data_IF_850264783888
#
_entry.id   IF_850264783888
#
_cell.length_a   1.000
_cell.length_b   1.000
_cell.length_c   1.000
_cell.angle_alpha   90.00
_cell.angle_beta   90.00
_cell.angle_gamma   90.00
#
_symmetry.space_group_name_H-M   'P 1'
#
loop_
_entity.id
_entity.type
_entity.pdbx_description
1 polymer ?
#
# COMPACT_ATOMS: atom_id res chain seq x y z
N UNK A 1 -15.48 6.36 -19.88
CA UNK A 1 -14.44 6.80 -20.27
C UNK A 1 -13.80 7.16 -18.76
N UNK A 2 -12.78 6.33 -18.24
CA UNK A 2 -11.82 6.37 -17.36
C UNK A 2 -10.79 7.42 -17.19
N UNK A 3 -11.43 8.96 -17.25
CA UNK A 3 -10.56 10.06 -17.54
C UNK A 3 -11.11 10.70 -15.82
N UNK A 4 -10.04 10.63 -14.85
CA UNK A 4 -10.09 11.67 -13.92
C UNK A 4 -9.50 13.55 -14.08
N UNK A 5 -10.01 14.01 -13.54
CA UNK A 5 -9.54 15.58 -13.63
C UNK A 5 -9.36 16.62 -12.45
N UNK A 6 -8.39 17.41 -12.37
CA UNK A 6 -8.19 18.05 -11.49
C UNK A 6 -8.11 19.52 -12.14
N UNK A 7 -8.19 21.07 -11.45
CA UNK A 7 -8.39 22.19 -12.32
C UNK A 7 -8.00 22.08 -13.51
N UNK A 8 -7.13 22.21 -14.14
CA UNK A 8 -6.21 22.11 -15.21
C UNK A 8 -5.69 21.00 -15.83
N UNK A 9 -5.89 20.07 -14.99
CA UNK A 9 -5.17 18.22 -15.47
C UNK A 9 -6.57 17.31 -15.88
N UNK A 10 -6.06 16.59 -17.23
CA UNK A 10 -7.06 15.13 -17.24
C UNK A 10 -6.04 14.22 -16.68
N UNK A 11 -6.41 13.30 -16.20
CA UNK A 11 -5.10 12.22 -15.98
C UNK A 11 -6.10 10.52 -16.25
N UNK A 12 -5.21 9.89 -16.46
CA UNK A 12 -5.37 8.19 -16.04
C UNK A 12 -4.24 8.13 -15.54
N UNK A 13 -3.54 8.00 -14.25
CA UNK A 13 -2.07 7.20 -13.84
C UNK A 13 -2.45 6.26 -13.21
N UNK A 14 -2.60 4.46 -13.80
CA UNK A 14 -2.48 3.76 -12.69
C UNK A 14 -1.45 3.37 -12.83
N UNK A 15 -0.89 2.55 -11.54
CA UNK A 15 0.17 2.09 -11.15
C UNK A 15 0.37 0.90 -10.85
N UNK A 16 1.11 -0.22 -11.19
CA UNK A 16 1.18 -1.56 -10.66
C UNK A 16 1.91 -1.15 -9.60
N UNK A 17 2.21 -1.51 -8.33
CA UNK A 17 3.03 -1.47 -6.70
C UNK A 17 2.89 -2.89 -6.57
N UNK A 18 4.48 -3.52 -6.73
CA UNK A 18 4.26 -4.77 -5.70
C UNK A 18 5.60 -4.57 -5.03
N UNK A 19 5.38 -5.03 -3.55
CA UNK A 19 6.49 -5.23 -2.23
C UNK A 19 6.12 -6.47 -1.32
N UNK A 20 7.67 -6.42 -1.35
CA UNK A 20 7.62 -8.21 -0.57
C UNK A 20 7.86 -7.49 0.65
N UNK A 21 7.43 -8.53 1.91
CA UNK A 21 7.86 -8.56 2.95
C UNK A 21 9.25 -8.65 3.14
N UNK A 22 10.44 -7.91 4.35
CA UNK A 22 11.39 -8.52 4.51
C UNK A 22 11.99 -9.85 5.16
N UNK A 23 12.70 -10.85 4.59
CA UNK A 23 12.94 -11.96 4.83
C UNK A 23 11.56 -12.68 4.76
N UNK A 24 10.81 -12.88 3.56
CA UNK A 24 9.53 -13.34 3.10
C UNK A 24 9.29 -14.44 4.02
N UNK A 25 9.10 -13.45 6.08
CA UNK A 25 8.41 -14.40 6.54
C UNK A 25 6.79 -14.26 6.70
N UNK A 26 6.52 -15.81 5.44
CA UNK A 26 5.11 -16.15 5.31
C UNK A 26 3.92 -16.17 6.68
N UNK A 27 4.57 -16.54 7.85
CA UNK A 27 3.88 -16.68 9.49
C UNK A 27 3.17 -15.33 9.47
N UNK A 28 3.69 -14.53 9.52
CA UNK A 28 3.42 -13.57 9.81
C UNK A 28 2.06 -12.85 8.86
N UNK A 29 1.80 -13.16 7.55
CA UNK A 29 1.09 -12.37 6.96
C UNK A 29 -0.36 -13.66 6.62
N UNK A 30 -0.32 -14.80 6.96
CA UNK A 30 -1.56 -15.72 7.44
C UNK A 30 -2.53 -15.10 7.99
N UNK A 31 -2.26 -14.45 9.27
CA UNK A 31 -2.94 -14.05 10.61
C UNK A 31 -3.02 -12.59 10.66
N UNK A 32 -2.65 -12.05 9.37
CA UNK A 32 -2.92 -10.41 9.82
C UNK A 32 -3.30 -10.25 8.50
N UNK A 33 -3.22 -11.18 7.23
CA UNK A 33 -3.76 -10.71 6.14
C UNK A 33 -5.24 -9.57 6.37
N UNK A 34 -5.88 -9.93 6.73
CA UNK A 34 -7.20 -9.05 6.98
C UNK A 34 -6.90 -7.74 7.73
N UNK A 35 -5.80 -7.68 8.50
CA UNK A 35 -5.63 -6.14 9.65
C UNK A 35 -4.43 -5.55 8.11
N UNK A 36 -3.60 -6.01 7.73
CA UNK A 36 -2.86 -5.79 6.82
C UNK A 36 -3.81 -5.14 5.54
N UNK A 37 -4.71 -5.83 4.81
CA UNK A 37 -5.46 -5.23 3.87
C UNK A 37 -6.69 -3.64 3.92
N UNK A 38 -6.55 -3.69 5.49
CA UNK A 38 -7.68 -2.77 6.04
C UNK A 38 -6.24 -1.63 6.56
N UNK A 39 -5.22 -1.79 6.87
CA UNK A 39 -4.46 -0.87 6.96
C UNK A 39 -3.86 -0.14 5.78
N UNK A 40 -3.43 -0.76 4.90
CA UNK A 40 -3.51 -0.36 3.46
C UNK A 40 -4.81 0.40 2.83
N UNK A 41 -6.10 -0.13 3.08
CA UNK A 41 -6.94 0.50 2.45
C UNK A 41 -7.38 2.07 3.02
N UNK A 42 -7.12 1.81 4.12
CA UNK A 42 -6.91 3.33 4.78
C UNK A 42 -5.92 4.26 4.90
N UNK A 43 -4.76 3.82 4.56
CA UNK A 43 -3.48 4.87 4.34
C UNK A 43 -3.88 5.13 2.62
N UNK A 44 -4.50 4.55 1.78
CA UNK A 44 -4.67 4.97 0.21
C UNK A 44 -5.54 6.14 0.45
N UNK A 45 -6.92 6.09 0.87
CA UNK A 45 -8.09 6.86 1.28
C UNK A 45 -7.45 8.21 2.19
N UNK A 46 -6.74 7.90 3.02
CA UNK A 46 -6.20 9.12 3.74
C UNK A 46 -5.45 10.00 2.34
N UNK A 47 -4.60 9.51 1.38
CA UNK A 47 -3.51 10.02 0.18
C UNK A 47 -4.79 10.12 -1.01
N UNK A 48 -5.85 10.45 -1.01
CA UNK A 48 -6.72 10.44 -2.39
C UNK A 48 -6.38 9.46 -3.09
N UNK A 49 -5.36 8.17 -2.67
CA UNK A 49 -5.62 7.09 -3.97
C UNK A 49 -6.65 6.31 -4.00
N UNK A 50 -6.85 5.92 -5.68
CA UNK A 50 -7.86 4.77 -5.40
C UNK A 50 -7.39 3.63 -5.94
N UNK A 51 -7.78 3.00 -5.27
CA UNK A 51 -7.44 1.49 -5.11
C UNK A 51 -8.20 0.62 -6.36
N UNK A 52 -7.34 0.28 -7.64
CA UNK A 52 -8.04 -0.52 -9.03
C UNK A 52 -8.25 -1.89 -8.30
N UNK A 53 -7.58 -2.56 -7.83
CA UNK A 53 -6.93 -3.96 -7.21
C UNK A 53 -6.27 -3.99 -6.21
N UNK A 54 -6.25 -4.73 -5.58
CA UNK A 54 -4.80 -5.10 -4.19
C UNK A 54 -5.63 -6.87 -3.93
N UNK A 55 -3.99 -7.48 -4.28
CA UNK A 55 -4.08 -8.67 -3.70
C UNK A 55 -3.20 -8.66 -2.96
N UNK A 56 -3.10 -9.40 -1.47
CA UNK A 56 -2.06 -10.07 -0.62
C UNK A 56 -1.56 -11.52 -0.86
N UNK A 57 -0.54 -12.14 -1.05
CA UNK A 57 -0.03 -12.95 -1.78
C UNK A 57 0.67 -13.45 -0.24
N UNK A 58 1.16 -14.71 -0.13
CA UNK A 58 1.82 -14.99 1.07
C UNK A 58 3.18 -14.41 1.26
N UNK A 59 3.83 -13.65 0.32
CA UNK A 59 5.34 -13.62 -0.11
C UNK A 59 5.09 -11.74 -0.56
N UNK A 60 4.47 -11.41 -1.35
CA UNK A 60 4.58 -10.39 -1.60
C UNK A 60 3.08 -9.57 -1.71
N UNK A 61 3.21 -8.27 -1.65
CA UNK A 61 1.46 -8.08 -2.12
C UNK A 61 1.48 -6.98 -3.27
N UNK A 62 0.72 -7.44 -4.47
CA UNK A 62 0.03 -6.71 -5.55
C UNK A 62 -1.20 -5.50 -5.25
N UNK A 63 -0.63 -4.74 -5.89
CA UNK A 63 -1.63 -3.28 -5.90
C UNK A 63 -2.16 -2.61 -7.06
N UNK A 64 -3.45 -2.18 -7.60
CA UNK A 64 -3.55 -1.52 -9.01
C UNK A 64 -3.71 -0.34 -7.88
N UNK A 65 -2.95 0.84 -8.39
CA UNK A 65 -3.82 2.09 -7.88
C UNK A 65 -3.70 3.28 -9.03
N UNK A 66 -4.44 3.94 -8.98
CA UNK A 66 -4.33 5.13 -9.26
C UNK A 66 -4.13 6.37 -8.75
N UNK A 67 -2.97 7.04 -9.15
CA UNK A 67 -2.57 8.06 -8.18
C UNK A 67 -2.62 9.58 -9.06
N UNK A 68 -3.23 10.94 -8.57
CA UNK A 68 -2.96 11.86 -8.97
C UNK A 68 -1.56 12.33 -9.08
N UNK A 69 -1.31 12.96 -10.69
CA UNK A 69 0.42 13.89 -10.65
C UNK A 69 0.39 14.70 -9.65
N UNK A 70 -0.14 14.87 -9.09
CA UNK A 70 0.31 16.18 -8.05
C UNK A 70 1.16 15.28 -6.90
N UNK A 71 0.70 13.83 -6.81
CA UNK A 71 1.78 13.47 -5.76
C UNK A 71 2.93 12.62 -6.37
N UNK A 72 4.08 12.61 -6.23
CA UNK A 72 5.03 11.72 -6.48
C UNK A 72 4.88 10.43 -5.80
N UNK A 73 4.95 9.21 -6.75
CA UNK A 73 4.76 7.52 -6.92
C UNK A 73 5.82 7.77 -5.57
N UNK A 74 7.60 7.65 -5.76
CA UNK A 74 8.44 7.34 -4.55
C UNK A 74 7.90 7.81 -3.29
N UNK A 75 7.11 9.25 -3.43
CA UNK A 75 6.71 9.67 -1.67
C UNK A 75 5.51 8.65 -1.44
N UNK A 76 4.67 8.40 -1.79
CA UNK A 76 3.67 7.52 -1.84
C UNK A 76 3.88 6.24 -1.55
N UNK A 77 4.86 5.46 -1.99
CA UNK A 77 5.12 4.03 -1.87
C UNK A 77 5.91 4.38 -0.70
N UNK A 78 6.84 5.37 -0.33
CA UNK A 78 7.48 5.56 0.78
C UNK A 78 6.72 5.41 1.92
N UNK A 79 5.74 6.60 1.64
CA UNK A 79 4.52 6.81 3.05
C UNK A 79 3.91 5.18 3.58
N UNK A 80 3.50 4.59 2.05
CA UNK A 80 2.64 3.55 1.94
C UNK A 80 3.59 2.23 2.96
N UNK A 81 4.73 2.09 2.68
CA UNK A 81 5.87 1.14 3.38
C UNK A 81 6.04 1.86 4.65
N UNK A 82 6.29 3.07 4.99
CA UNK A 82 6.84 3.57 7.01
C UNK A 82 5.61 3.53 7.48
N UNK A 83 4.36 3.86 7.35
CA UNK A 83 2.89 3.93 8.02
C UNK A 83 2.42 2.65 8.06
N UNK A 84 2.60 1.49 7.48
CA UNK A 84 2.14 0.22 7.21
C UNK A 84 2.66 -0.82 7.99
N UNK A 85 4.46 -0.24 8.46
CA UNK A 85 5.15 -1.07 8.91
C UNK A 85 4.96 -0.63 10.24
N UNK A 86 4.91 1.34 11.03
CA UNK A 86 4.61 1.21 12.19
C UNK A 86 3.30 0.99 12.79
N UNK A 87 2.17 0.65 11.84
CA UNK A 87 0.86 0.48 12.24
C UNK A 87 0.47 -1.13 12.50
N UNK A 88 1.33 -2.06 11.70
CA UNK A 88 1.44 -3.51 11.71
C UNK A 88 2.10 -3.67 13.42
N UNK A 89 3.69 -3.25 13.29
CA UNK A 89 4.12 -3.21 14.53
C UNK A 89 3.42 -2.96 16.22
N UNK A 90 2.40 -2.33 15.82
CA UNK A 90 1.99 -1.27 17.15
C UNK A 90 0.92 -2.51 17.30
N UNK A 91 0.24 -3.07 16.26
CA UNK A 91 -0.79 -4.08 16.67
C UNK A 91 -0.24 -5.85 16.85
N UNK A 92 0.71 -6.08 16.67
CA UNK A 92 1.40 -7.59 17.09
C UNK A 92 2.40 -7.20 18.10
N UNK A 93 2.40 -6.71 19.19
CA UNK A 93 3.72 -6.40 20.12
C UNK A 93 4.78 -7.29 20.19
N UNK A 94 5.26 -7.11 18.64
CA UNK A 94 6.47 -7.79 18.81
C UNK A 94 7.56 -6.83 18.31
N UNK A 95 8.65 -6.82 19.21
CA UNK A 95 9.98 -5.87 19.26
C UNK A 95 10.53 -5.73 17.75
N UNK A 96 10.59 -6.35 17.24
CA UNK A 96 11.90 -6.70 15.98
C UNK A 96 11.13 -7.21 14.55
N UNK A 97 10.30 -6.52 14.40
CA UNK A 97 9.17 -6.99 12.79
C UNK A 97 9.94 -5.52 12.03
N UNK A 98 10.83 -6.00 10.85
CA UNK A 98 11.53 -5.27 9.74
C UNK A 98 10.43 -6.05 8.55
N UNK A 99 9.38 -4.99 8.17
CA UNK A 99 8.17 -5.26 7.29
C UNK A 99 8.40 -5.44 6.08
N UNK A 100 9.28 -4.25 5.63
CA UNK A 100 9.13 -4.25 4.26
C UNK A 100 10.61 -4.44 4.22
N UNK A 101 11.42 -4.79 3.00
CA UNK A 101 12.45 -4.39 2.18
C UNK A 101 13.05 -3.10 2.21
#
# INVERSE_FOLDING_TARGET
MDSNSLSHTSWNCKYHIVFAPKYRRKIIYVELKQDIANILSMLCKRKEVHIVEAEVCPDHIHMLVEIPPKMSISDFVGYLKGKSTLMIFVKTCKSKIQVWE
#
